data_IF_089239599135
#
_entry.id   IF_089239599135
#
_cell.length_a   1.000
_cell.length_b   1.000
_cell.length_c   1.000
_cell.angle_alpha   90.00
_cell.angle_beta   90.00
_cell.angle_gamma   90.00
#
_symmetry.space_group_name_H-M   'P 1'
#
loop_
_entity.id
_entity.type
_entity.pdbx_description
1 polymer ?
#
# COMPACT_ATOMS: atom_id res chain seq x y z
N UNK A 1 2.46 23.38 -3.46
CA UNK A 1 3.76 23.82 -2.61
C UNK A 1 3.49 24.80 -1.82
N UNK A 2 3.00 24.42 -0.87
CA UNK A 2 2.64 25.88 0.06
C UNK A 2 4.49 25.61 0.83
N UNK A 3 4.70 26.61 0.58
CA UNK A 3 5.97 27.30 0.69
C UNK A 3 6.12 27.51 2.56
N UNK A 4 6.96 26.63 2.94
CA UNK A 4 6.69 26.88 4.86
C UNK A 4 7.47 28.25 4.87
N UNK A 5 6.39 29.04 5.58
CA UNK A 5 6.73 30.39 6.64
C UNK A 5 8.53 30.58 6.63
N UNK A 6 8.93 31.95 6.90
CA UNK A 6 10.06 32.21 7.15
C UNK A 6 10.31 31.20 8.52
N UNK A 7 9.60 31.38 9.74
CA UNK A 7 9.72 30.64 10.97
C UNK A 7 10.02 29.50 11.08
N UNK A 8 9.56 28.46 9.90
CA UNK A 8 9.85 27.63 9.53
C UNK A 8 10.75 26.92 9.05
N UNK A 9 11.88 28.05 8.43
CA UNK A 9 13.34 28.06 7.95
C UNK A 9 14.41 28.40 8.83
N UNK A 10 14.05 28.99 9.58
CA UNK A 10 14.66 29.83 11.32
C UNK A 10 14.66 28.28 12.03
N UNK A 11 13.82 27.91 12.20
CA UNK A 11 13.67 26.50 13.31
C UNK A 11 14.47 24.95 12.59
N UNK A 12 14.44 25.20 11.44
CA UNK A 12 14.99 24.09 11.07
C UNK A 12 16.38 24.10 10.88
N UNK A 13 17.00 25.65 10.15
CA UNK A 13 18.23 26.08 10.11
C UNK A 13 18.97 26.11 11.80
N UNK A 14 17.96 26.46 13.21
CA UNK A 14 18.62 25.99 14.35
C UNK A 14 18.67 25.12 14.84
N UNK A 15 17.77 23.94 14.48
CA UNK A 15 18.06 22.32 14.88
C UNK A 15 19.42 21.95 13.71
N UNK A 16 19.47 22.74 12.86
CA UNK A 16 20.81 22.18 12.34
C UNK A 16 22.32 22.55 12.81
N UNK A 17 22.09 23.19 13.43
CA UNK A 17 22.87 24.04 14.19
C UNK A 17 23.17 23.63 15.82
N UNK A 18 22.12 23.08 16.29
CA UNK A 18 21.91 22.58 17.61
C UNK A 18 22.21 21.01 17.96
N UNK A 19 22.17 20.37 16.64
CA UNK A 19 22.22 18.78 16.87
C UNK A 19 22.58 18.31 15.18
N UNK A 20 23.66 17.59 15.39
CA UNK A 20 24.29 16.87 14.94
C UNK A 20 23.57 15.16 13.95
N UNK A 21 22.44 14.82 14.57
CA UNK A 21 22.09 13.82 13.65
C UNK A 21 20.31 14.26 12.82
N UNK A 22 20.86 16.01 12.58
CA UNK A 22 19.59 16.38 11.45
C UNK A 22 20.59 16.93 10.65
N UNK A 23 20.16 16.37 9.13
CA UNK A 23 21.40 16.97 7.78
C UNK A 23 19.98 17.02 6.67
N UNK A 24 20.45 17.62 5.42
CA UNK A 24 19.49 18.42 4.77
C UNK A 24 20.19 17.49 3.40
N UNK A 25 19.28 17.52 2.58
CA UNK A 25 19.65 16.53 1.24
C UNK A 25 18.53 17.41 0.28
N UNK A 26 19.25 17.59 -1.27
CA UNK A 26 18.56 17.97 -2.57
C UNK A 26 16.96 17.24 -2.13
N UNK A 27 15.92 18.27 -2.39
CA UNK A 27 14.85 17.74 -2.81
C UNK A 27 14.48 17.18 -4.40
N UNK A 28 14.67 16.06 -4.18
CA UNK A 28 14.55 15.21 -5.51
C UNK A 28 12.86 15.11 -6.64
N UNK A 29 13.21 15.69 -7.52
CA UNK A 29 11.73 16.06 -8.36
C UNK A 29 11.65 14.57 -9.28
N UNK A 30 10.96 13.90 -8.86
CA UNK A 30 10.34 12.39 -9.36
C UNK A 30 8.92 11.95 -9.95
N UNK A 31 9.11 11.15 -10.68
CA UNK A 31 7.55 10.60 -11.57
C UNK A 31 7.06 9.43 -10.69
N UNK A 32 7.62 8.87 -9.94
CA UNK A 32 7.16 7.81 -9.01
C UNK A 32 7.80 7.23 -8.10
N UNK A 33 7.13 7.16 -6.84
CA UNK A 33 8.06 6.03 -5.94
C UNK A 33 8.35 4.30 -6.13
N UNK A 34 8.89 3.80 -6.30
CA UNK A 34 9.57 2.51 -6.55
C UNK A 34 10.24 1.78 -5.11
N UNK A 35 9.53 0.32 -5.11
CA UNK A 35 10.67 -0.61 -4.07
C UNK A 35 10.69 -1.86 -4.60
N UNK A 36 12.32 -2.30 -4.08
CA UNK A 36 12.56 -3.42 -4.58
C UNK A 36 12.80 -4.30 -3.93
N UNK A 37 12.18 -4.98 -3.21
CA UNK A 37 12.65 -6.12 -2.06
C UNK A 37 13.70 -7.68 -2.84
N UNK A 38 14.39 -7.73 -2.04
CA UNK A 38 15.48 -8.38 -2.24
C UNK A 38 15.56 -9.29 -1.37
N UNK A 39 16.16 -10.74 -1.37
CA UNK A 39 16.93 -11.96 -0.53
C UNK A 39 17.90 -11.99 -0.83
N UNK A 40 19.21 -11.80 0.40
CA UNK A 40 20.60 -12.46 0.16
C UNK A 40 20.52 -13.20 1.31
N UNK A 41 21.43 -14.70 0.87
CA UNK A 41 21.42 -15.96 1.89
C UNK A 41 22.82 -15.67 2.20
N UNK A 42 23.41 -16.37 3.43
CA UNK A 42 24.56 -16.90 3.78
C UNK A 42 25.44 -17.53 2.81
N UNK A 43 24.54 -18.15 2.02
CA UNK A 43 24.50 -19.56 0.87
C UNK A 43 25.41 -18.44 -0.36
N UNK A 44 25.19 -16.94 -0.10
CA UNK A 44 25.16 -16.33 -1.52
C UNK A 44 24.05 -16.40 -2.48
N UNK A 45 22.98 -16.86 -2.40
CA UNK A 45 22.20 -17.00 -3.06
C UNK A 45 21.22 -15.57 -3.20
N UNK A 46 20.79 -15.38 -4.35
CA UNK A 46 19.82 -13.86 -4.22
C UNK A 46 18.45 -14.54 -5.36
N UNK A 47 17.59 -13.73 -4.25
CA UNK A 47 16.01 -13.66 -5.14
C UNK A 47 15.65 -12.58 -4.90
N UNK A 48 14.99 -11.89 -6.39
CA UNK A 48 14.35 -10.23 -5.99
C UNK A 48 12.98 -10.73 -6.39
N UNK A 49 12.11 -9.94 -5.54
CA UNK A 49 10.70 -9.52 -6.10
C UNK A 49 10.25 -8.79 -7.21
N UNK A 50 9.38 -8.80 -7.58
CA UNK A 50 8.43 -7.95 -8.96
C UNK A 50 9.03 -6.54 -8.08
N UNK A 51 9.61 -5.66 -8.78
CA UNK A 51 9.99 -3.81 -8.75
C UNK A 51 8.45 -3.72 -8.58
N UNK A 52 8.09 -2.61 -7.59
CA UNK A 52 6.61 -2.48 -6.99
C UNK A 52 6.83 -0.76 -7.31
N UNK A 53 5.36 -0.20 -7.27
CA UNK A 53 5.04 1.28 -7.24
C UNK A 53 4.41 1.44 -6.21
N UNK A 54 4.75 2.19 -5.25
CA UNK A 54 4.32 2.57 -4.18
C UNK A 54 3.64 4.20 -4.46
N UNK A 55 2.53 4.38 -3.49
CA UNK A 55 2.17 5.49 -3.42
C UNK A 55 1.94 6.01 -2.07
N UNK A 56 2.93 7.24 -1.53
CA UNK A 56 2.79 7.85 -0.52
C UNK A 56 1.58 8.89 -0.49
N UNK A 57 0.63 9.31 1.07
CA UNK A 57 0.53 9.87 1.24
C UNK A 57 0.80 10.75 2.48
N UNK A 58 1.54 12.34 2.59
CA UNK A 58 1.94 12.67 3.80
C UNK A 58 2.59 12.04 4.65
N UNK A 59 3.76 11.33 3.93
CA UNK A 59 4.63 10.18 3.90
C UNK A 59 4.47 9.11 4.48
N UNK A 60 3.24 8.49 4.23
CA UNK A 60 3.13 6.99 4.49
C UNK A 60 2.40 6.51 3.44
N UNK A 61 3.52 5.28 3.13
CA UNK A 61 2.50 3.92 2.59
C UNK A 61 1.15 3.97 2.67
N UNK A 62 0.48 4.13 1.23
CA UNK A 62 -0.98 3.71 1.43
C UNK A 62 -1.21 2.68 0.11
N UNK A 63 -0.75 2.82 -0.72
CA UNK A 63 -1.07 1.73 -1.99
C UNK A 63 0.45 1.07 -2.31
N UNK A 64 0.35 -0.04 -3.22
CA UNK A 64 1.36 -0.90 -3.86
C UNK A 64 0.90 -1.62 -4.87
N UNK A 65 1.37 -1.69 -5.69
CA UNK A 65 1.25 -2.22 -7.08
C UNK A 65 1.91 -2.72 -7.76
N UNK A 66 1.83 -4.01 -8.82
CA UNK A 66 3.04 -4.74 -9.35
C UNK A 66 2.44 -5.61 -10.28
N UNK A 67 3.37 -6.43 -10.57
CA UNK A 67 4.78 -6.04 -11.37
C UNK A 67 5.09 -4.51 -12.22
N UNK A 68 5.75 -3.77 -11.81
CA UNK A 68 5.65 -2.43 -12.21
C UNK A 68 5.88 -1.99 -13.62
N UNK A 69 6.48 -3.33 -14.17
CA UNK A 69 6.55 -2.93 -15.61
C UNK A 69 5.45 -3.30 -16.19
N UNK A 70 4.18 -3.91 -15.93
CA UNK A 70 2.81 -4.05 -16.28
C UNK A 70 2.21 -2.27 -15.85
N UNK A 71 3.07 -1.44 -15.62
CA UNK A 71 2.64 0.10 -15.05
C UNK A 71 3.28 1.30 -15.68
N UNK A 72 4.32 0.57 -16.72
CA UNK A 72 5.21 1.97 -17.88
C UNK A 72 6.56 2.20 -17.24
N UNK A 73 6.78 1.03 -15.93
CA UNK A 73 8.32 1.31 -15.28
C UNK A 73 9.48 0.37 -16.66
N UNK A 74 10.58 1.20 -16.49
CA UNK A 74 11.07 0.43 -17.47
C UNK A 74 12.03 -0.71 -16.84
N UNK A 75 12.24 -1.91 -17.28
CA UNK A 75 12.35 -3.27 -16.94
C UNK A 75 14.50 -2.92 -16.70
N UNK A 76 14.87 -1.52 -17.55
CA UNK A 76 16.20 -1.13 -16.87
C UNK A 76 16.26 -0.26 -15.85
N UNK A 77 15.64 0.37 -15.35
CA UNK A 77 15.02 0.22 -13.88
C UNK A 77 15.28 -0.39 -12.78
N UNK A 78 14.07 -2.05 -13.18
CA UNK A 78 14.50 -2.82 -12.44
C UNK A 78 15.47 -4.06 -12.12
N UNK A 79 16.21 -3.71 -13.77
CA UNK A 79 17.92 -4.34 -13.50
C UNK A 79 18.65 -3.70 -12.98
N UNK A 80 18.73 -2.22 -12.97
CA UNK A 80 19.58 -1.15 -11.93
C UNK A 80 18.95 -1.48 -10.51
N UNK A 81 18.34 -1.56 -10.24
CA UNK A 81 17.98 -1.45 -8.86
C UNK A 81 18.10 -2.84 -8.69
N UNK A 82 18.15 -3.98 -9.38
CA UNK A 82 18.29 -5.18 -8.41
C UNK A 82 20.08 -5.01 -8.61
N UNK A 83 21.00 -4.84 -9.35
CA UNK A 83 22.46 -4.02 -9.22
C UNK A 83 22.51 -3.85 -8.14
N UNK A 84 21.89 -2.61 -8.23
CA UNK A 84 22.43 -1.68 -6.55
C UNK A 84 21.74 -2.81 -5.48
N UNK A 85 20.68 -3.84 -5.44
CA UNK A 85 20.87 -4.67 -4.21
C UNK A 85 21.91 -5.56 -4.25
N UNK A 86 22.11 -5.98 -5.19
CA UNK A 86 23.19 -6.94 -5.14
C UNK A 86 24.26 -6.25 -4.27
N UNK A 87 24.99 -5.08 -5.01
CA UNK A 87 26.46 -4.06 -4.29
C UNK A 87 26.39 -4.05 -2.89
N UNK A 88 24.81 -3.69 -2.62
CA UNK A 88 24.63 -3.00 -1.20
C UNK A 88 24.61 -4.02 -0.21
N UNK A 89 23.73 -5.52 -0.68
CA UNK A 89 23.77 -6.27 0.06
C UNK A 89 25.07 -7.36 0.38
N UNK A 90 25.92 -7.29 -0.66
CA UNK A 90 27.39 -7.66 -0.09
C UNK A 90 28.17 -7.04 0.54
N UNK A 91 28.57 -5.95 0.38
CA UNK A 91 28.93 -4.60 0.82
C UNK A 91 28.57 -4.78 2.30
N UNK A 92 27.21 -4.87 2.69
CA UNK A 92 26.94 -4.60 3.94
C UNK A 92 26.38 -5.77 5.15
N UNK A 93 26.57 -6.34 3.94
CA UNK A 93 26.71 -8.26 4.03
C UNK A 93 24.81 -8.37 4.98
N UNK A 94 24.09 -7.71 4.01
CA UNK A 94 22.60 -7.79 4.51
C UNK A 94 21.72 -9.02 4.13
N UNK A 95 22.48 -10.02 5.16
CA UNK A 95 22.09 -11.60 5.30
C UNK A 95 20.18 -11.52 5.87
N UNK A 96 19.12 -11.83 4.71
CA UNK A 96 18.09 -11.91 4.77
C UNK A 96 17.25 -11.11 3.83
N UNK A 97 16.14 -10.65 4.03
CA UNK A 97 15.41 -9.88 3.05
C UNK A 97 15.20 -8.11 3.53
N UNK A 98 15.87 -7.60 2.40
CA UNK A 98 15.97 -6.16 2.41
C UNK A 98 14.95 -5.36 1.37
N UNK A 99 14.73 -4.18 1.67
CA UNK A 99 14.41 -3.45 0.59
C UNK A 99 15.08 -2.20 0.37
N UNK A 100 15.05 -1.93 -0.92
CA UNK A 100 15.63 -0.50 -1.27
C UNK A 100 14.04 0.57 -2.43
N UNK A 101 14.22 1.53 -1.36
CA UNK A 101 13.17 2.57 -1.63
C UNK A 101 13.47 3.16 -3.02
N UNK A 102 13.49 3.83 -4.05
CA UNK A 102 13.87 4.85 -4.79
C UNK A 102 12.99 5.40 -5.78
N UNK A 103 12.84 6.71 -6.62
CA UNK A 103 12.09 7.54 -7.08
C UNK A 103 12.57 7.14 -8.59
N UNK A 104 11.69 7.06 -9.27
CA UNK A 104 12.06 6.85 -11.10
C UNK A 104 11.91 8.87 -11.19
N UNK A 105 13.05 8.74 -12.30
CA UNK A 105 13.38 10.23 -12.54
C UNK A 105 12.53 10.52 -13.88
N UNK A 106 12.49 11.49 -14.32
CA UNK A 106 11.83 12.25 -15.28
C UNK A 106 13.32 11.83 -16.60
N UNK A 107 14.41 11.59 -16.55
CA UNK A 107 14.88 11.59 -17.50
C UNK A 107 15.19 9.67 -17.63
N UNK A 108 14.64 9.12 -17.34
CA UNK A 108 14.45 7.71 -17.03
C UNK A 108 15.48 6.82 -16.57
N UNK A 109 16.11 7.56 -15.61
CA UNK A 109 16.53 6.50 -14.31
C UNK A 109 15.99 6.71 -13.05
N UNK A 110 16.99 6.23 -12.04
CA UNK A 110 16.40 6.18 -10.72
C UNK A 110 17.32 7.04 -9.64
N UNK A 111 16.84 7.06 -8.51
CA UNK A 111 17.75 7.57 -7.52
C UNK A 111 17.40 6.61 -6.22
N UNK A 112 18.30 6.01 -5.91
CA UNK A 112 18.14 5.25 -3.98
C UNK A 112 17.47 6.54 -2.98
N UNK A 113 16.72 6.37 -2.58
CA UNK A 113 16.02 7.20 -1.39
C UNK A 113 16.31 6.30 -0.45
N UNK A 114 16.29 5.15 0.42
CA UNK A 114 16.40 4.21 1.39
C UNK A 114 16.29 2.73 1.71
N UNK A 115 17.46 2.70 2.65
CA UNK A 115 17.61 0.60 2.59
C UNK A 115 16.93 0.49 3.50
N UNK A 116 15.75 -0.49 4.02
CA UNK A 116 15.30 -1.10 4.83
C UNK A 116 15.72 -2.76 5.05
N UNK A 117 17.18 -2.68 6.38
CA UNK A 117 17.79 -4.18 6.26
C UNK A 117 16.59 -4.91 6.70
N UNK A 118 15.41 -5.06 6.40
CA UNK A 118 14.48 -6.14 6.82
C UNK A 118 12.99 -6.25 6.15
N UNK A 119 12.50 -7.24 6.61
CA UNK A 119 11.16 -7.44 5.45
C UNK A 119 10.34 -6.22 5.48
N UNK A 120 9.99 -5.80 4.49
CA UNK A 120 9.47 -4.14 4.13
C UNK A 120 7.49 -4.59 4.18
N UNK A 121 7.09 -3.31 4.14
CA UNK A 121 5.85 -3.21 4.19
C UNK A 121 5.48 -3.00 2.27
N UNK A 122 5.99 -2.38 1.61
CA UNK A 122 5.85 -2.98 0.09
C UNK A 122 6.06 -4.19 -0.52
N UNK A 123 6.80 -5.13 0.32
CA UNK A 123 6.88 -6.73 -0.35
C UNK A 123 5.56 -7.67 0.45
N UNK A 124 4.67 -6.87 1.38
CA UNK A 124 3.37 -7.74 1.76
C UNK A 124 2.98 -8.29 1.00
N UNK A 125 2.36 -8.10 -0.25
CA UNK A 125 2.17 -8.35 -1.53
C UNK A 125 2.47 -10.36 -1.19
N UNK A 126 3.36 -10.16 -1.89
CA UNK A 126 4.25 -11.77 -1.73
C UNK A 126 3.67 -12.72 -0.80
N UNK A 127 2.83 -12.70 -0.12
CA UNK A 127 2.04 -13.35 1.04
C UNK A 127 0.82 -13.67 0.27
N UNK A 128 0.66 -13.64 -0.68
CA UNK A 128 -0.37 -14.21 -1.74
C UNK A 128 0.01 -13.78 -2.95
N UNK A 129 0.42 -13.26 -3.55
CA UNK A 129 1.26 -13.27 -4.50
C UNK A 129 2.76 -13.34 -5.51
N UNK A 130 3.42 -14.30 -4.80
CA UNK A 130 4.75 -15.01 -5.11
C UNK A 130 4.72 -16.39 -4.30
N UNK A 131 5.24 -16.99 -5.26
CA UNK A 131 4.92 -18.38 -4.17
C UNK A 131 5.77 -18.55 -3.23
N UNK A 132 6.92 -18.00 -2.89
CA UNK A 132 7.22 -17.79 -1.31
C UNK A 132 7.68 -16.07 -1.29
N UNK A 133 6.77 -16.03 -0.21
CA UNK A 133 6.77 -14.61 0.80
C UNK A 133 8.20 -14.01 1.46
N UNK A 134 7.89 -12.81 1.26
CA UNK A 134 8.97 -12.15 2.13
C UNK A 134 9.49 -12.94 3.47
N UNK A 135 8.39 -13.05 4.24
CA UNK A 135 8.81 -13.63 5.43
C UNK A 135 9.61 -15.00 5.19
N UNK A 136 8.75 -16.23 4.52
CA UNK A 136 9.82 -16.56 4.38
C UNK A 136 11.16 -17.01 3.57
N UNK A 137 10.87 -16.41 2.52
CA UNK A 137 12.43 -16.08 2.05
C UNK A 137 13.71 -15.29 2.98
N UNK A 138 13.28 -14.41 4.02
CA UNK A 138 13.80 -13.93 5.22
C UNK A 138 14.08 -14.69 5.96
N UNK A 139 13.60 -16.31 6.53
CA UNK A 139 13.99 -16.40 7.08
C UNK A 139 14.77 -17.97 6.95
N UNK A 140 14.47 -18.60 5.32
CA UNK A 140 15.54 -19.62 4.34
C UNK A 140 16.85 -18.82 4.42
N UNK A 141 16.83 -17.59 4.05
CA UNK A 141 18.29 -16.51 3.53
C UNK A 141 19.05 -16.68 4.81
N UNK A 142 18.57 -16.26 6.39
CA UNK A 142 19.27 -16.53 7.72
C UNK A 142 19.98 -17.80 8.08
N UNK A 143 18.79 -18.60 7.65
CA UNK A 143 19.01 -20.24 8.25
C UNK A 143 20.16 -21.02 6.95
N UNK A 144 20.16 -20.38 5.79
CA UNK A 144 21.20 -20.80 5.19
C UNK A 144 20.12 -21.83 3.97
N UNK A 145 18.97 -21.94 4.05
CA UNK A 145 18.22 -22.70 3.48
C UNK A 145 18.21 -22.24 1.76
N UNK A 146 17.90 -22.91 0.93
CA UNK A 146 17.62 -22.24 -0.74
C UNK A 146 16.49 -21.53 -0.69
N UNK A 147 16.35 -20.27 -1.01
CA UNK A 147 15.83 -19.11 -1.89
C UNK A 147 14.64 -19.88 -2.64
N UNK A 148 13.08 -19.57 -2.22
CA UNK A 148 12.44 -19.91 -2.81
C UNK A 148 11.67 -18.77 -4.11
N UNK A 149 11.15 -19.14 -5.08
CA UNK A 149 10.69 -18.37 -6.09
C UNK A 149 9.70 -17.48 -5.89
N UNK A 150 9.76 -16.31 -6.66
CA UNK A 150 9.70 -14.81 -5.73
C UNK A 150 8.28 -14.06 -6.90
N UNK A 151 8.95 -14.84 -8.50
CA UNK A 151 7.51 -13.94 -9.38
C UNK A 151 6.01 -14.23 -9.03
N UNK A 152 5.83 -13.21 -9.58
CA UNK A 152 4.30 -12.94 -9.62
C UNK A 152 3.81 -13.35 -10.78
N UNK A 153 2.78 -13.63 -11.01
CA UNK A 153 2.12 -14.23 -12.41
C UNK A 153 0.75 -13.58 -12.95
N UNK A 154 0.45 -12.57 -12.24
CA UNK A 154 -0.66 -12.04 -12.18
C UNK A 154 0.01 -10.16 -11.53
N UNK A 155 -0.49 -9.40 -12.00
CA UNK A 155 -0.96 -7.91 -11.48
C UNK A 155 -1.79 -8.05 -10.02
N UNK A 156 -1.12 -7.78 -8.81
CA UNK A 156 -1.64 -7.32 -7.59
C UNK A 156 -1.47 -5.89 -7.21
N UNK A 157 -2.03 -5.32 -6.44
CA UNK A 157 -2.33 -4.24 -5.44
C UNK A 157 -2.58 -4.66 -3.81
N UNK A 158 -1.77 -3.73 -3.07
CA UNK A 158 -1.97 -3.69 -1.60
C UNK A 158 -2.05 -2.60 -1.72
N UNK A 159 -3.32 -2.67 -0.28
CA UNK A 159 -3.47 -1.47 0.35
C UNK A 159 -3.46 -1.33 1.93
N UNK A 160 -2.63 -0.55 2.32
CA UNK A 160 -2.38 -0.47 4.21
C UNK A 160 -3.24 -0.02 4.52
N UNK A 161 -3.82 -0.39 5.59
CA UNK A 161 -5.24 -0.42 6.65
C UNK A 161 -4.45 0.69 7.47
N UNK A 162 -5.07 1.75 7.83
CA UNK A 162 -4.54 2.67 8.76
C UNK A 162 -5.55 3.33 10.01
N UNK A 163 -4.53 3.39 11.07
CA UNK A 163 -5.83 3.79 12.27
C UNK A 163 -6.87 4.78 11.85
N UNK A 164 -6.26 5.70 11.19
CA UNK A 164 -7.34 7.16 10.84
C UNK A 164 -8.72 6.64 10.13
N UNK A 165 -9.00 5.17 9.75
CA UNK A 165 -10.58 4.49 9.03
C UNK A 165 -11.10 3.40 10.52
N UNK A 166 -11.23 3.69 11.80
CA UNK A 166 -11.55 3.25 12.82
C UNK A 166 -13.07 2.48 12.02
N UNK A 167 -13.12 3.07 12.01
CA UNK A 167 -15.13 2.61 11.44
C UNK A 167 -15.12 0.97 11.07
N UNK A 168 -14.12 1.23 9.86
CA UNK A 168 -14.01 -0.38 8.80
C UNK A 168 -13.45 -0.91 9.90
N UNK A 169 -12.83 -0.77 10.57
CA UNK A 169 -11.95 -1.71 11.33
C UNK A 169 -12.61 -2.49 12.44
N UNK A 170 -13.29 -2.04 12.69
CA UNK A 170 -14.61 -2.59 14.16
C UNK A 170 -15.16 -3.61 13.29
N UNK A 171 -15.48 -3.03 11.98
CA UNK A 171 -16.33 -4.17 10.89
C UNK A 171 -15.52 -5.62 10.08
N UNK A 172 -14.43 -5.15 10.01
CA UNK A 172 -13.51 -5.56 8.86
C UNK A 172 -13.31 -7.39 9.62
N UNK A 173 -13.20 -7.72 10.49
CA UNK A 173 -13.06 -8.95 10.83
C UNK A 173 -13.77 -10.00 10.37
N UNK A 174 -15.08 -9.45 10.39
CA UNK A 174 -16.15 -10.19 9.89
C UNK A 174 -16.91 -9.84 8.59
N UNK A 175 -16.36 -9.33 7.81
CA UNK A 175 -16.89 -9.33 6.18
C UNK A 175 -16.04 -10.53 5.56
N UNK A 176 -17.60 -10.98 4.89
CA UNK A 176 -16.92 -11.32 3.59
C UNK A 176 -16.18 -11.41 2.30
N UNK A 177 -14.95 -11.13 2.24
CA UNK A 177 -14.20 -11.05 1.56
C UNK A 177 -14.31 -11.02 0.41
N UNK A 178 -14.58 -10.35 -1.50
CA UNK A 178 -14.78 -11.08 -2.25
C UNK A 178 -13.46 -11.94 -2.92
N UNK A 179 -13.69 -12.95 -3.59
CA UNK A 179 -12.80 -13.83 -3.99
C UNK A 179 -11.56 -13.23 -4.57
N UNK A 180 -10.61 -13.67 -4.24
CA UNK A 180 -8.71 -12.96 -4.75
C UNK A 180 -8.87 -12.24 -3.65
N UNK A 181 -9.38 -11.74 -2.69
CA UNK A 181 -9.31 -10.47 -1.66
C UNK A 181 -8.44 -11.07 -0.65
N UNK A 182 -7.58 -10.60 -0.25
CA UNK A 182 -6.69 -11.19 1.03
C UNK A 182 -6.93 -9.55 2.12
N UNK A 183 -7.07 -10.15 3.66
CA UNK A 183 -7.29 -9.31 4.43
C UNK A 183 -6.05 -9.71 5.40
N UNK A 184 -5.06 -8.75 5.85
CA UNK A 184 -4.48 -9.29 7.17
C UNK A 184 -4.04 -8.00 8.26
N UNK A 185 -4.99 -8.24 9.24
CA UNK A 185 -4.55 -7.37 10.82
C UNK A 185 -3.58 -7.85 11.77
N UNK A 186 -2.84 -6.69 11.99
CA UNK A 186 -1.71 -6.87 12.81
C UNK A 186 -1.58 -7.10 14.35
N UNK A 187 -3.31 -7.04 15.15
CA UNK A 187 -3.33 -7.11 16.48
C UNK A 187 -2.45 -6.31 17.43
N UNK A 188 -2.51 -4.97 16.49
CA UNK A 188 -2.17 -3.74 17.20
C UNK A 188 -2.97 -3.13 18.09
N UNK A 189 -2.30 -3.42 19.59
CA UNK A 189 -2.85 -3.23 20.78
C UNK A 189 -3.23 -1.30 20.83
N UNK A 190 -2.79 -0.33 20.22
CA UNK A 190 -2.98 0.64 20.25
C UNK A 190 -3.28 1.24 18.61
N UNK A 191 -4.23 1.91 18.44
CA UNK A 191 -4.86 2.46 17.50
C UNK A 191 -4.63 3.96 17.38
N UNK A 192 -3.87 4.65 16.79
CA UNK A 192 -3.51 6.39 16.48
C UNK A 192 -3.41 6.37 15.15
N UNK A 193 -3.58 7.18 14.44
CA UNK A 193 -3.61 8.48 13.25
C UNK A 193 -2.07 7.83 12.47
N UNK A 194 -2.89 6.98 11.38
CA UNK A 194 -1.44 6.81 10.51
C UNK A 194 -0.59 5.43 11.14
N UNK A 195 -1.11 5.07 11.67
CA UNK A 195 -0.52 3.50 12.14
C UNK A 195 -0.99 2.65 10.95
N UNK A 196 0.02 1.56 10.44
CA UNK A 196 -0.18 1.01 9.52
C UNK A 196 -1.23 -0.23 10.81
N UNK A 197 -2.56 -0.78 10.27
CA UNK A 197 -3.01 -1.37 11.81
C UNK A 197 -3.43 -3.15 10.85
N UNK A 198 -2.98 -3.21 9.56
CA UNK A 198 -3.41 -4.45 8.73
C UNK A 198 -2.94 -3.97 7.49
N UNK A 199 -3.62 -4.79 6.41
CA UNK A 199 -3.09 -4.78 5.20
C UNK A 199 -4.16 -5.47 4.08
N UNK A 200 -4.68 -4.73 2.87
CA UNK A 200 -5.72 -5.65 1.99
C UNK A 200 -5.01 -6.29 0.68
N UNK A 201 -4.80 -7.07 0.33
CA UNK A 201 -4.27 -7.42 -1.13
C UNK A 201 -5.30 -7.99 -2.19
N UNK A 202 -5.27 -7.25 -3.12
CA UNK A 202 -6.10 -8.37 -4.29
C UNK A 202 -5.27 -8.30 -5.49
N UNK A 203 -5.67 -9.17 -6.42
CA UNK A 203 -5.02 -9.44 -7.58
C UNK A 203 -5.61 -10.11 -8.61
N UNK A 204 -5.26 -10.36 -9.78
CA UNK A 204 -6.20 -10.27 -11.59
C UNK A 204 -6.61 -9.74 -12.32
N UNK A 205 -6.20 -8.12 -12.19
CA UNK A 205 -6.93 -7.14 -12.60
C UNK A 205 -6.26 -7.01 -14.08
N UNK A 206 -6.55 -6.12 -15.01
CA UNK A 206 -5.60 -5.46 -16.11
C UNK A 206 -5.26 -4.16 -15.42
N UNK A 207 -3.75 -3.61 -16.04
CA UNK A 207 -3.01 -2.55 -15.54
C UNK A 207 -4.15 -1.10 -16.01
N UNK A 208 -4.82 -1.23 -17.05
CA UNK A 208 -5.48 -0.57 -17.25
C UNK A 208 -6.97 -0.38 -16.58
N UNK A 209 -7.48 -1.15 -15.66
CA UNK A 209 -8.12 -1.44 -14.72
C UNK A 209 -8.05 -0.94 -13.12
N UNK A 210 -6.36 -0.31 -13.23
CA UNK A 210 -6.43 0.04 -11.59
C UNK A 210 -7.02 1.09 -11.27
N UNK A 211 -7.24 2.36 -12.42
CA UNK A 211 -7.76 3.40 -12.39
C UNK A 211 -9.35 3.48 -11.46
N UNK A 212 -10.16 2.30 -12.12
CA UNK A 212 -11.69 2.09 -12.11
C UNK A 212 -11.16 1.70 -10.48
N UNK A 213 -10.55 0.28 -10.35
CA UNK A 213 -10.61 -0.39 -9.00
C UNK A 213 -10.29 0.12 -7.58
N UNK A 214 -9.45 1.57 -7.92
CA UNK A 214 -9.12 2.29 -6.98
C UNK A 214 -10.19 3.29 -6.54
N UNK A 215 -10.96 3.48 -7.52
CA UNK A 215 -12.04 4.51 -7.27
C UNK A 215 -13.12 3.63 -6.44
N UNK A 216 -12.94 2.64 -6.73
CA UNK A 216 -14.20 1.77 -6.49
C UNK A 216 -13.42 1.32 -5.19
N UNK A 217 -12.02 1.32 -4.65
CA UNK A 217 -11.91 0.79 -3.69
C UNK A 217 -11.79 2.10 -2.54
N UNK A 218 -11.42 3.20 -3.10
CA UNK A 218 -11.79 4.30 -2.24
C UNK A 218 -13.47 4.73 -1.80
N UNK A 219 -14.05 4.64 -2.74
CA UNK A 219 -15.47 4.48 -2.44
C UNK A 219 -16.25 3.21 -1.64
N UNK A 220 -15.33 2.50 -1.85
CA UNK A 220 -15.81 1.23 -1.49
C UNK A 220 -14.75 0.69 0.20
N UNK A 221 -13.88 0.92 0.63
CA UNK A 221 -13.41 1.16 1.99
C UNK A 221 -13.60 2.92 2.42
N UNK A 222 -14.53 3.49 2.19
CA UNK A 222 -15.63 4.68 2.42
C UNK A 222 -16.46 4.22 2.82
N UNK A 223 -17.50 3.46 1.89
CA UNK A 223 -19.27 3.17 1.92
C UNK A 223 -19.30 2.10 1.88
N UNK A 224 -18.48 1.32 0.21
CA UNK A 224 -19.08 -0.08 -0.69
C UNK A 224 -18.74 -1.05 0.28
N UNK A 225 -17.51 -1.33 1.12
CA UNK A 225 -17.36 -2.62 1.59
C UNK A 225 -18.26 -2.78 2.89
N UNK A 226 -18.47 -1.97 3.36
CA UNK A 226 -19.52 -1.47 4.68
C UNK A 226 -21.01 -1.84 3.83
N UNK A 227 -21.39 -1.26 2.86
CA UNK A 227 -22.50 -1.32 2.50
C UNK A 227 -23.11 -2.50 2.26
N UNK A 228 -21.93 -2.84 1.28
CA UNK A 228 -22.29 -4.34 0.09
C UNK A 228 -22.29 -5.35 1.47
N UNK A 229 -21.77 -5.58 1.88
CA UNK A 229 -21.63 -6.28 2.94
C UNK A 229 -22.81 -6.16 4.13
N UNK A 230 -22.59 -4.82 4.63
CA UNK A 230 -24.49 -5.22 5.63
C UNK A 230 -25.35 -5.21 4.41
N UNK A 231 -25.68 -4.70 3.48
CA UNK A 231 -26.38 -5.31 2.83
C UNK A 231 -27.42 -6.40 2.77
N UNK A 232 -26.34 -7.17 2.15
CA UNK A 232 -26.50 -8.64 1.40
C UNK A 232 -26.54 -9.66 3.27
N UNK A 233 -26.02 -8.85 4.79
CA UNK A 233 -26.32 -9.56 5.84
C UNK A 233 -27.58 -8.69 6.36
N UNK A 234 -28.46 -7.85 6.18
CA UNK A 234 -29.20 -6.44 6.61
C UNK A 234 -30.12 -6.99 5.61
N UNK A 235 -30.21 -7.70 4.63
CA UNK A 235 -31.47 -7.45 3.37
C UNK A 235 -32.66 -8.13 4.03
N UNK A 236 -32.12 -9.45 5.13
CA UNK A 236 -32.98 -9.89 5.88
C UNK A 236 -33.26 -8.86 7.29
N UNK A 237 -32.85 -8.23 7.47
CA UNK A 237 -32.81 -7.28 8.37
C UNK A 237 -33.73 -6.07 8.83
N UNK A 238 -33.56 -5.14 7.59
CA UNK A 238 -34.05 -3.98 7.08
C UNK A 238 -35.61 -4.40 6.62
N UNK A 239 -35.89 -5.52 6.21
CA UNK A 239 -36.86 -5.76 5.07
C UNK A 239 -38.25 -5.22 6.10
N UNK A 240 -38.03 -4.43 7.36
CA UNK A 240 -39.00 -4.01 8.54
C UNK A 240 -38.78 -2.70 8.76
N UNK A 241 -37.84 -2.10 8.63
CA UNK A 241 -37.94 -0.83 8.82
C UNK A 241 -37.00 0.47 8.15
N UNK A 242 -37.43 0.38 6.44
CA UNK A 242 -37.75 1.71 5.91
C UNK A 242 -38.72 2.70 5.59
N UNK A 243 -38.43 4.29 6.21
CA UNK A 243 -39.75 4.67 6.10
C UNK A 243 -40.50 4.90 4.59
N UNK A 244 -41.82 5.02 4.76
CA UNK A 244 -42.72 4.91 3.57
C UNK A 244 -41.97 5.94 2.59
N UNK A 245 -41.71 5.95 1.53
CA UNK A 245 -41.43 6.97 0.78
C UNK A 245 -40.15 6.37 0.01
N UNK A 246 -39.42 5.87 0.67
CA UNK A 246 -37.97 5.59 -0.08
C UNK A 246 -37.89 4.61 -1.19
N UNK A 247 -37.92 5.30 -2.65
CA UNK A 247 -37.80 4.56 -3.87
C UNK A 247 -36.57 3.90 -4.11
N UNK A 248 -36.56 3.05 -4.07
CA UNK A 248 -35.24 1.90 -4.56
C UNK A 248 -35.48 1.89 -6.47
N UNK A 249 -34.74 2.29 -7.04
CA UNK A 249 -33.99 2.69 -8.41
C UNK A 249 -33.13 1.37 -8.64
N UNK A 250 -33.92 0.83 -9.67
CA UNK A 250 -33.10 -0.47 -10.00
C UNK A 250 -32.00 0.26 -11.05
N UNK A 251 -31.00 -0.57 -11.43
CA UNK A 251 -29.55 -0.23 -12.30
C UNK A 251 -29.98 -0.94 -13.63
N UNK A 252 -29.70 -0.67 -14.55
CA UNK A 252 -30.13 -1.31 -15.65
C UNK A 252 -28.58 -2.73 -15.87
N UNK A 253 -28.36 -2.81 -15.06
CA UNK A 253 -27.14 -4.05 -14.55
C UNK A 253 -27.59 -4.54 -13.45
N UNK A 254 -28.64 -4.80 -12.92
CA UNK A 254 -29.17 -5.46 -11.76
C UNK A 254 -28.54 -4.96 -10.32
N UNK A 255 -27.64 -3.89 -9.92
CA UNK A 255 -27.20 -3.55 -8.92
C UNK A 255 -28.09 -2.29 -8.27
N UNK A 256 -28.69 -2.87 -6.50
CA UNK A 256 -29.40 -1.81 -6.35
C UNK A 256 -28.56 -0.49 -5.67
N UNK A 257 -29.01 0.51 -6.31
CA UNK A 257 -28.45 1.71 -5.58
C UNK A 257 -29.22 2.63 -5.01
N UNK A 258 -28.56 2.72 -3.42
CA UNK A 258 -29.38 3.76 -2.45
C UNK A 258 -28.84 5.02 -2.67
N UNK A 259 -29.91 5.64 -2.63
CA UNK A 259 -29.04 7.73 -2.63
C UNK A 259 -28.82 7.49 -1.50
N UNK A 260 -27.40 8.43 -1.19
CA UNK A 260 -26.99 9.18 -0.51
C UNK A 260 -28.18 10.36 0.36
N UNK A 261 -28.63 9.96 1.39
CA UNK A 261 -28.76 11.56 2.14
C UNK A 261 -28.23 12.49 2.68
N UNK A 262 -27.75 13.17 2.36
CA UNK A 262 -26.93 14.36 2.90
C UNK A 262 -27.50 14.67 4.08
N UNK A 263 -26.91 15.14 5.26
CA UNK A 263 -27.07 15.92 6.35
C UNK A 263 -28.17 17.13 5.68
N UNK A 264 -29.50 17.19 5.85
CA UNK A 264 -29.89 18.53 5.61
C UNK A 264 -29.52 20.04 6.70
N UNK A 265 -28.84 20.76 6.35
CA UNK A 265 -28.66 21.75 6.78
C UNK A 265 -29.97 22.60 7.32
N UNK A 266 -30.29 22.19 8.35
CA UNK A 266 -31.22 23.13 9.11
C UNK A 266 -30.86 24.59 9.37
N UNK A 267 -31.41 25.65 8.05
CA UNK A 267 -31.36 27.11 9.05
C UNK A 267 -31.91 27.14 10.25
N UNK A 268 -31.29 27.42 11.27
CA UNK A 268 -32.52 28.12 12.36
C UNK A 268 -31.78 29.76 12.15
N UNK A 269 -33.47 29.90 11.86
CA UNK A 269 -33.77 31.40 11.83
C UNK A 269 -33.93 31.98 13.31
N UNK A 270 -33.42 33.16 13.86
CA UNK A 270 -33.65 33.63 14.45
C UNK A 270 -32.53 33.34 15.92
#
# INVERSE_FOLDING_TARGET
SNGKSGEDRDFIVAGLQKNSDIFCEERIEFVRELSQISAFSKTKDWAYYPLVISEQEKGICRNVFGPAKNFGVSELIQVGLQSAAKKLGELLELYGVFAIEAFELKDGGFAVNEIAPRVHNTGHFSLNFSAISQFENHLRAVTGMKLGATESTQNFYMRNVLGDRLAFLESAPKATLPPGWHFKWYNKNEVRRGRKLGHLNFGGFKATELHVGLAQIEFGLGQFCVTRILVEQRAEFFGRQLPAGSRVMPCRHGKLVVPCVGPQHGRVEQ
#
